data_IF_795978795198
#
_entry.id   IF_795978795198
#
_cell.length_a   1.000
_cell.length_b   1.000
_cell.length_c   1.000
_cell.angle_alpha   90.00
_cell.angle_beta   90.00
_cell.angle_gamma   90.00
#
_symmetry.space_group_name_H-M   'P 1'
#
loop_
_entity.id
_entity.type
_entity.pdbx_description
1 polymer ?
#
# COMPACT_ATOMS: atom_id res chain seq x y z
N UNK A 1 -0.45 -89.36 -49.69
CA UNK A 1 -0.56 -88.67 -48.17
C UNK A 1 0.27 -87.70 -48.11
N UNK A 2 -0.46 -86.34 -48.13
CA UNK A 2 -0.08 -85.20 -48.01
C UNK A 2 -0.34 -84.65 -46.63
N UNK A 3 0.81 -84.25 -45.87
CA UNK A 3 0.16 -83.83 -44.43
C UNK A 3 0.41 -82.13 -44.76
N UNK A 4 -0.36 -81.63 -44.49
CA UNK A 4 -0.14 -79.96 -44.60
C UNK A 4 -0.21 -79.39 -42.97
N UNK A 5 1.18 -78.68 -42.63
CA UNK A 5 1.48 -77.88 -41.39
C UNK A 5 0.61 -77.34 -41.31
N UNK A 6 -0.55 -76.66 -40.32
CA UNK A 6 -0.58 -75.28 -40.03
C UNK A 6 0.23 -74.70 -39.04
N UNK A 7 0.80 -73.49 -39.73
CA UNK A 7 1.57 -72.25 -38.44
C UNK A 7 0.59 -71.53 -37.87
N UNK A 8 0.91 -71.87 -36.45
CA UNK A 8 0.03 -70.73 -35.22
C UNK A 8 0.65 -69.87 -35.32
N UNK A 9 0.35 -68.84 -35.83
CA UNK A 9 0.85 -67.30 -35.26
C UNK A 9 0.57 -66.58 -33.97
N UNK A 10 1.32 -66.35 -33.10
CA UNK A 10 1.04 -65.57 -31.98
C UNK A 10 0.67 -64.33 -31.72
N UNK A 11 -0.09 -63.54 -31.55
CA UNK A 11 -0.53 -62.06 -31.61
C UNK A 11 0.03 -61.97 -29.77
N UNK A 12 1.34 -61.47 -29.74
CA UNK A 12 1.47 -60.91 -28.29
C UNK A 12 1.08 -59.44 -28.50
N UNK A 13 -0.18 -59.13 -27.89
CA UNK A 13 -0.44 -57.79 -27.02
C UNK A 13 0.35 -57.04 -25.99
N UNK A 14 0.97 -56.45 -26.39
CA UNK A 14 1.85 -54.97 -25.35
C UNK A 14 1.20 -54.48 -24.81
N UNK A 15 0.16 -54.81 -23.30
CA UNK A 15 0.09 -53.69 -22.72
C UNK A 15 0.81 -52.27 -22.03
N UNK A 16 0.86 -51.74 -22.90
CA UNK A 16 1.25 -49.96 -22.41
C UNK A 16 0.58 -49.59 -20.97
N UNK A 17 0.95 -49.98 -20.02
CA UNK A 17 0.72 -49.89 -18.66
C UNK A 17 1.46 -48.06 -19.07
N UNK A 18 0.54 -46.95 -19.16
CA UNK A 18 0.68 -45.57 -18.91
C UNK A 18 0.86 -45.21 -17.13
N UNK A 19 1.57 -45.36 -16.61
CA UNK A 19 2.01 -44.56 -15.01
C UNK A 19 1.25 -43.44 -15.14
N UNK A 20 0.06 -42.84 -14.84
CA UNK A 20 -0.26 -41.33 -14.47
C UNK A 20 0.99 -41.05 -13.08
N UNK A 21 1.54 -39.99 -13.46
CA UNK A 21 2.39 -39.54 -12.36
C UNK A 21 1.18 -39.00 -11.66
N UNK A 22 1.00 -39.02 -10.59
CA UNK A 22 -0.06 -38.03 -9.55
C UNK A 22 0.32 -36.88 -9.64
N UNK A 23 -0.28 -35.91 -10.35
CA UNK A 23 -0.05 -34.47 -9.73
C UNK A 23 0.19 -34.36 -8.47
N UNK A 24 0.56 -33.95 -7.75
CA UNK A 24 0.32 -33.67 -6.34
C UNK A 24 -0.87 -32.92 -6.01
N UNK A 25 -1.74 -33.33 -5.58
CA UNK A 25 -2.59 -31.88 -5.43
C UNK A 25 -1.82 -30.89 -4.20
N UNK A 26 -2.16 -29.89 -4.66
CA UNK A 26 -1.12 -28.87 -3.75
C UNK A 26 -1.88 -28.90 -2.42
N UNK A 27 -2.27 -29.52 -1.34
CA UNK A 27 -2.86 -29.65 -0.29
C UNK A 27 -3.25 -28.19 -0.29
N UNK A 28 -4.71 -28.20 -0.19
CA UNK A 28 -5.43 -26.29 0.15
C UNK A 28 -4.79 -26.07 1.77
N UNK A 29 -3.69 -25.36 1.37
CA UNK A 29 -2.83 -24.33 2.57
C UNK A 29 -4.20 -23.83 3.75
N UNK A 30 -4.04 -23.69 5.22
CA UNK A 30 -5.25 -22.91 5.64
C UNK A 30 -4.72 -22.09 5.64
N UNK A 31 -5.69 -21.36 5.71
CA UNK A 31 -6.15 -19.11 5.39
C UNK A 31 -5.11 -19.29 6.92
N UNK A 32 -4.12 -18.22 6.87
CA UNK A 32 -3.56 -17.34 7.60
C UNK A 32 -4.53 -16.38 8.40
N UNK A 33 -4.85 -16.94 9.73
CA UNK A 33 -5.76 -16.13 10.01
C UNK A 33 -6.01 -16.41 11.57
N UNK A 34 -6.83 -15.29 12.61
CA UNK A 34 -7.05 -15.42 13.28
C UNK A 34 -8.12 -16.54 13.69
N UNK A 35 -8.60 -17.55 15.05
CA UNK A 35 -9.16 -18.48 14.68
C UNK A 35 -10.96 -17.62 15.23
N UNK A 36 -10.81 -16.79 15.26
CA UNK A 36 -12.37 -15.71 15.53
C UNK A 36 -13.07 -15.41 14.19
N UNK A 37 -11.98 -15.31 13.06
CA UNK A 37 -12.84 -14.87 12.00
C UNK A 37 -13.34 -15.99 11.23
N UNK A 38 -14.29 -15.87 10.34
CA UNK A 38 -14.18 -17.00 9.19
C UNK A 38 -13.53 -16.12 7.64
N UNK A 39 -12.73 -17.39 7.91
CA UNK A 39 -11.67 -17.58 6.41
C UNK A 39 -11.48 -18.74 5.79
N UNK A 40 -11.23 -18.43 4.37
CA UNK A 40 -10.79 -19.52 3.30
C UNK A 40 -10.17 -18.86 2.80
N UNK A 41 -9.30 -20.00 1.95
CA UNK A 41 -8.47 -19.51 1.34
C UNK A 41 -8.99 -20.49 -0.36
N UNK A 42 -8.93 -18.87 -0.99
CA UNK A 42 -9.35 -19.26 -2.73
C UNK A 42 -7.75 -18.83 -3.56
N UNK A 43 -7.11 -19.12 -4.34
CA UNK A 43 -5.71 -18.96 -4.18
C UNK A 43 -5.79 -18.02 -5.90
N UNK A 44 -4.77 -16.69 -5.60
CA UNK A 44 -5.19 -15.90 -6.53
C UNK A 44 -4.07 -16.79 -8.28
N UNK A 45 -3.84 -16.24 -8.75
CA UNK A 45 -3.29 -17.19 -10.10
C UNK A 45 -2.14 -17.51 -10.29
N UNK A 46 -2.07 -18.85 -10.26
CA UNK A 46 -0.30 -19.22 -10.38
C UNK A 46 -0.51 -20.29 -11.14
N UNK A 47 0.12 -20.38 -12.36
CA UNK A 47 0.23 -22.04 -13.07
C UNK A 47 1.60 -23.11 -13.12
N UNK A 48 2.18 -23.11 -12.06
CA UNK A 48 2.87 -23.82 -11.34
C UNK A 48 3.04 -25.17 -12.51
N UNK A 49 2.53 -25.19 -13.56
CA UNK A 49 2.82 -26.42 -14.68
C UNK A 49 3.16 -25.81 -15.96
N UNK A 50 2.82 -24.07 -15.93
CA UNK A 50 3.80 -23.13 -17.06
C UNK A 50 5.26 -24.10 -17.68
N UNK A 51 5.30 -23.80 -18.75
CA UNK A 51 6.53 -24.31 -19.01
C UNK A 51 7.27 -22.97 -19.57
N UNK A 52 6.63 -21.86 -19.97
CA UNK A 52 6.80 -20.47 -20.13
C UNK A 52 7.50 -19.99 -19.23
N UNK A 53 9.11 -20.20 -19.08
CA UNK A 53 9.91 -19.26 -17.93
C UNK A 53 10.01 -17.92 -18.25
N UNK A 54 9.94 -17.65 -19.31
CA UNK A 54 10.27 -16.55 -20.73
C UNK A 54 9.98 -14.95 -19.62
N UNK A 55 8.50 -15.27 -19.67
CA UNK A 55 7.47 -13.88 -19.17
C UNK A 55 7.13 -14.45 -17.91
N UNK A 56 6.97 -13.57 -16.79
CA UNK A 56 6.29 -13.85 -15.45
C UNK A 56 4.69 -13.48 -15.61
N UNK A 57 4.62 -12.65 -16.48
CA UNK A 57 3.19 -12.22 -16.45
C UNK A 57 2.05 -13.39 -17.34
N UNK A 58 2.67 -14.63 -17.95
CA UNK A 58 2.20 -15.68 -18.35
C UNK A 58 1.31 -17.06 -17.37
N UNK A 59 2.51 -16.43 -15.87
CA UNK A 59 2.31 -17.60 -15.34
C UNK A 59 1.06 -17.72 -13.86
N UNK A 60 0.98 -15.93 -13.24
CA UNK A 60 0.63 -15.74 -12.32
C UNK A 60 0.37 -14.58 -11.77
N UNK A 61 -0.28 -14.14 -11.14
CA UNK A 61 -0.52 -12.76 -10.57
C UNK A 61 0.26 -12.13 -9.11
N UNK A 62 1.35 -12.97 -8.64
CA UNK A 62 1.93 -12.69 -7.71
C UNK A 62 3.33 -13.81 -7.95
N UNK A 63 4.35 -13.34 -7.10
CA UNK A 63 5.70 -13.78 -6.92
C UNK A 63 5.63 -15.00 -5.61
N UNK A 64 6.17 -15.94 -6.01
CA UNK A 64 6.44 -17.20 -4.64
C UNK A 64 7.79 -16.58 -4.47
N UNK A 65 7.80 -16.54 -2.33
CA UNK A 65 8.72 -15.72 -1.77
C UNK A 65 8.86 -16.80 -0.59
N UNK A 66 10.00 -16.16 0.19
CA UNK A 66 9.51 -16.67 1.62
C UNK A 66 10.20 -15.91 2.69
N UNK A 67 8.94 -14.72 2.86
CA UNK A 67 9.12 -13.65 3.64
C UNK A 67 8.80 -14.33 4.90
N UNK A 68 9.63 -13.81 5.99
CA UNK A 68 11.00 -13.19 6.20
C UNK A 68 11.90 -14.31 6.52
N UNK A 69 11.57 -15.52 5.71
CA UNK A 69 12.70 -16.35 6.16
C UNK A 69 13.53 -16.34 5.33
N UNK A 70 13.62 -15.59 3.80
CA UNK A 70 14.79 -14.80 2.96
C UNK A 70 15.51 -13.62 3.45
N UNK A 71 15.12 -13.42 4.31
CA UNK A 71 15.64 -11.61 5.22
C UNK A 71 14.87 -10.40 4.78
N UNK A 72 14.22 -10.92 3.50
CA UNK A 72 13.35 -9.57 3.50
C UNK A 72 11.94 -9.17 4.57
N UNK A 73 12.02 -8.07 5.47
CA UNK A 73 11.13 -7.87 6.53
C UNK A 73 9.68 -7.63 5.30
N UNK A 74 8.41 -8.21 5.98
CA UNK A 74 7.13 -7.44 5.70
C UNK A 74 6.85 -6.34 7.25
N UNK A 75 6.79 -4.97 6.50
CA UNK A 75 7.23 -4.23 7.43
C UNK A 75 5.58 -3.10 7.40
N UNK A 76 4.53 -3.02 6.43
CA UNK A 76 3.57 -2.86 6.26
C UNK A 76 2.14 -3.52 6.15
N UNK A 77 1.14 -3.65 6.14
CA UNK A 77 -0.37 -3.70 5.68
C UNK A 77 -0.87 -2.18 4.83
N UNK A 78 -1.22 -2.71 3.83
CA UNK A 78 -1.82 -1.65 2.73
C UNK A 78 -3.39 -2.13 2.99
N UNK A 79 -4.06 -0.67 3.51
CA UNK A 79 -5.76 -1.27 3.34
C UNK A 79 -6.36 -1.14 2.21
N UNK A 80 -6.83 -1.65 1.07
CA UNK A 80 -7.35 -1.30 -0.19
C UNK A 80 -8.97 -0.91 -0.24
N UNK A 81 -9.28 -0.69 -1.21
CA UNK A 81 -11.29 -1.04 -1.47
C UNK A 81 -11.10 -1.92 -3.17
N UNK A 82 -11.56 -2.32 -3.28
CA UNK A 82 -12.30 -3.10 -4.44
C UNK A 82 -12.21 -2.34 -6.02
N UNK A 83 -12.59 -1.43 -5.45
CA UNK A 83 -13.20 -0.06 -6.41
C UNK A 83 -14.56 -0.96 -7.53
N UNK A 84 -15.29 -1.46 -7.10
CA UNK A 84 -15.77 -2.74 -8.37
C UNK A 84 -16.86 -2.21 -8.29
N UNK A 85 -17.91 -1.89 -9.03
CA UNK A 85 -18.91 -1.53 -9.36
C UNK A 85 -19.89 -2.86 -9.11
N UNK A 86 -20.83 -3.26 -8.40
CA UNK A 86 -22.01 -3.90 -8.67
C UNK A 86 -22.59 -4.10 -10.01
N UNK A 87 -21.95 -4.96 -10.32
CA UNK A 87 -22.47 -5.69 -12.00
C UNK A 87 -23.36 -6.78 -12.21
N UNK A 88 -24.37 -7.47 -12.82
CA UNK A 88 -24.34 -8.53 -13.44
C UNK A 88 -24.67 -9.59 -12.00
N UNK A 89 -25.28 -8.57 -11.05
CA UNK A 89 -25.54 -9.74 -9.93
C UNK A 89 -24.56 -10.10 -9.18
N UNK A 90 -23.38 -10.15 -9.36
CA UNK A 90 -21.70 -10.17 -8.75
C UNK A 90 -21.78 -8.93 -7.95
N UNK A 91 -21.06 -9.70 -6.54
CA UNK A 91 -20.72 -8.93 -5.53
C UNK A 91 -19.48 -7.93 -5.88
N UNK A 92 -18.89 -7.27 -5.59
CA UNK A 92 -17.66 -6.34 -5.75
C UNK A 92 -16.71 -7.59 -4.96
N UNK A 93 -17.02 -8.07 -4.02
CA UNK A 93 -16.31 -9.02 -3.45
C UNK A 93 -15.79 -10.69 -4.38
N UNK A 94 -16.62 -10.64 -4.71
CA UNK A 94 -16.52 -11.88 -5.93
C UNK A 94 -15.70 -11.78 -7.41
N UNK A 95 -15.93 -10.24 -7.37
CA UNK A 95 -15.89 -9.85 -9.01
C UNK A 95 -13.69 -9.55 -8.13
N UNK A 96 -13.56 -9.04 -7.14
CA UNK A 96 -12.29 -8.65 -7.06
C UNK A 96 -11.87 -10.39 -6.92
N UNK A 97 -12.05 -11.35 -6.37
CA UNK A 97 -11.65 -12.82 -6.18
C UNK A 97 -11.50 -13.20 -7.61
N UNK A 98 -12.65 -13.22 -8.45
CA UNK A 98 -12.38 -13.82 -9.51
C UNK A 98 -11.52 -13.18 -10.65
N UNK A 99 -11.48 -11.23 -10.49
CA UNK A 99 -9.74 -10.91 -10.98
C UNK A 99 -8.74 -11.40 -10.41
N UNK A 100 -8.54 -11.65 -9.39
CA UNK A 100 -7.23 -12.06 -8.98
C UNK A 100 -6.99 -13.20 -9.13
N UNK A 101 -8.09 -14.29 -9.71
CA UNK A 101 -8.02 -16.09 -10.00
C UNK A 101 -7.50 -15.64 -11.65
N UNK A 102 -7.29 -14.54 -12.50
CA UNK A 102 -6.79 -15.14 -13.86
C UNK A 102 -5.88 -13.95 -13.83
N UNK A 103 -4.71 -15.30 -14.83
CA UNK A 103 -3.47 -15.06 -14.83
C UNK A 103 -3.42 -13.15 -15.76
N UNK A 104 -4.31 -12.97 -16.48
CA UNK A 104 -4.40 -11.61 -17.67
C UNK A 104 -4.75 -10.17 -16.38
N UNK A 105 -4.89 -10.49 -15.19
CA UNK A 105 -5.45 -9.53 -14.50
C UNK A 105 -4.27 -8.63 -14.39
N UNK A 106 -2.53 -9.27 -14.40
CA UNK A 106 -1.40 -9.12 -13.56
C UNK A 106 -1.59 -8.09 -12.25
N UNK A 107 -2.71 -8.32 -11.13
CA UNK A 107 -2.92 -7.94 -10.08
C UNK A 107 -3.33 -8.74 -9.34
N UNK A 108 -2.84 -8.75 -7.69
CA UNK A 108 -3.72 -9.62 -6.79
C UNK A 108 -3.33 -8.60 -5.75
N UNK A 109 -4.53 -9.56 -4.39
CA UNK A 109 -3.98 -9.03 -2.72
C UNK A 109 -3.83 -9.92 -1.83
N UNK A 110 -3.09 -10.30 -0.84
CA UNK A 110 -3.26 -11.22 0.35
C UNK A 110 -4.73 -11.70 0.96
N UNK A 111 -5.52 -10.55 1.15
CA UNK A 111 -6.69 -10.98 1.52
C UNK A 111 -7.94 -10.25 0.70
N UNK A 112 -8.95 -10.60 1.06
CA UNK A 112 -10.81 -9.68 0.69
C UNK A 112 -10.77 -9.83 1.36
N UNK A 113 -11.70 -8.93 1.82
CA UNK A 113 -12.74 -9.02 3.05
C UNK A 113 -13.99 -8.21 2.43
N UNK A 114 -15.01 -9.08 2.48
CA UNK A 114 -16.37 -9.02 2.13
C UNK A 114 -17.35 -7.79 3.16
N UNK A 115 -17.75 -6.50 3.01
CA UNK A 115 -18.73 -5.62 3.40
C UNK A 115 -20.02 -6.35 4.87
N UNK A 116 -20.67 -7.05 3.94
CA UNK A 116 -21.98 -7.36 4.85
C UNK A 116 -21.70 -8.05 5.95
N UNK A 117 -20.65 -9.12 6.37
CA UNK A 117 -20.31 -10.20 7.72
C UNK A 117 -18.92 -9.91 7.60
N UNK A 118 -18.05 -9.33 7.28
CA UNK A 118 -16.93 -9.66 7.34
C UNK A 118 -16.04 -11.03 7.03
N UNK A 119 -16.65 -11.66 5.91
CA UNK A 119 -15.65 -12.49 5.60
C UNK A 119 -14.71 -12.38 4.97
N UNK A 120 -12.88 -12.86 5.06
CA UNK A 120 -12.24 -13.09 5.08
C UNK A 120 -11.84 -14.35 3.67
N UNK A 121 -11.36 -13.82 2.68
CA UNK A 121 -10.74 -14.60 2.02
C UNK A 121 -9.36 -14.42 1.42
N UNK A 122 -8.14 -15.20 1.92
CA UNK A 122 -7.11 -15.44 1.17
C UNK A 122 -7.06 -15.69 0.24
N UNK A 123 -5.99 -14.82 -0.77
CA UNK A 123 -5.52 -14.71 -2.23
C UNK A 123 -3.98 -15.36 -2.05
N UNK A 124 -3.33 -15.06 -1.67
CA UNK A 124 -1.90 -15.17 -1.37
C UNK A 124 -1.58 -15.22 0.21
N UNK A 125 -0.31 -16.88 -0.20
CA UNK A 125 0.25 -16.86 1.17
C UNK A 125 0.83 -16.01 1.43
N UNK A 126 1.28 -15.03 2.64
CA UNK A 126 1.53 -13.97 3.11
C UNK A 126 3.37 -14.28 3.63
N UNK A 127 3.64 -15.20 2.97
CA UNK A 127 5.19 -15.37 3.08
C UNK A 127 5.49 -14.63 1.15
N UNK A 128 4.91 -15.29 0.16
CA UNK A 128 4.66 -14.65 -1.00
C UNK A 128 4.42 -12.57 -1.45
N UNK A 129 4.69 -12.87 -2.39
CA UNK A 129 4.74 -10.96 -3.05
C UNK A 129 3.25 -11.01 -4.06
N UNK A 130 2.46 -10.80 -2.94
CA UNK A 130 1.13 -10.22 -3.99
C UNK A 130 1.48 -8.65 -4.81
N UNK A 131 1.16 -8.66 -5.88
CA UNK A 131 0.76 -7.03 -6.38
C UNK A 131 -0.54 -6.48 -6.48
N UNK A 132 0.10 -5.56 -5.50
CA UNK A 132 -1.15 -4.70 -5.31
C UNK A 132 -0.78 -2.94 -5.03
N UNK A 133 0.44 -2.80 -4.54
CA UNK A 133 0.61 -1.30 -4.30
C UNK A 133 1.13 -0.57 -5.41
N UNK A 134 1.19 -1.11 -6.77
CA UNK A 134 1.41 -0.69 -7.62
C UNK A 134 3.04 0.12 -7.54
N UNK A 135 3.92 -0.40 -6.70
CA UNK A 135 4.96 0.01 -6.08
C UNK A 135 6.24 -1.13 -6.00
N UNK A 136 7.08 -1.57 -6.46
CA UNK A 136 7.47 -3.02 -5.84
C UNK A 136 8.05 -2.90 -4.49
N UNK A 137 8.69 -2.15 -4.33
CA UNK A 137 9.40 -1.97 -3.06
C UNK A 137 8.17 -2.32 -1.86
N UNK A 138 6.91 -1.95 -1.95
CA UNK A 138 5.80 -1.49 -1.27
C UNK A 138 5.76 -2.99 -1.02
N UNK A 139 5.40 -3.84 -2.51
CA UNK A 139 5.37 -4.79 -2.87
C UNK A 139 5.69 -6.42 -1.64
N UNK A 140 6.90 -5.59 -2.06
CA UNK A 140 8.20 -6.43 -1.38
C UNK A 140 7.91 -6.69 0.11
N UNK A 141 7.57 -5.78 0.54
CA UNK A 141 7.85 -5.77 2.09
C UNK A 141 6.10 -5.19 2.60
N UNK A 142 4.86 -5.72 2.65
CA UNK A 142 3.69 -5.26 2.41
C UNK A 142 2.69 -6.77 2.41
N UNK A 143 1.97 -6.30 3.27
CA UNK A 143 0.65 -7.36 3.34
C UNK A 143 -0.51 -6.56 2.55
N UNK A 144 -0.88 -6.78 1.59
CA UNK A 144 -2.42 -6.19 0.65
C UNK A 144 -3.70 -6.47 1.04
N UNK A 145 -4.67 -5.65 1.92
CA UNK A 145 -5.87 -6.50 2.33
C UNK A 145 -7.29 -5.53 1.42
N UNK A 146 -7.74 -6.15 0.47
CA UNK A 146 -8.99 -5.26 -0.45
C UNK A 146 -9.93 -5.26 0.82
N UNK A 147 -10.98 -4.40 0.60
CA UNK A 147 -12.11 -4.09 1.13
C UNK A 147 -12.93 -4.01 -0.22
N UNK A 148 -14.29 -5.05 0.49
CA UNK A 148 -15.40 -4.92 -0.64
C UNK A 148 -16.10 -3.46 -0.17
N UNK A 149 -15.66 -2.80 -1.61
CA UNK A 149 -16.30 -1.43 -1.63
C UNK A 149 -16.07 -0.35 -2.82
N UNK A 150 -16.23 0.88 -2.80
CA UNK A 150 -16.38 1.91 -3.96
C UNK A 150 -15.72 3.11 -3.08
N UNK A 151 -14.70 3.67 -2.72
CA UNK A 151 -13.85 4.67 -2.05
C UNK A 151 -15.25 6.49 -1.68
N UNK A 152 -15.73 6.46 -2.97
CA UNK A 152 -16.61 7.53 -3.75
C UNK A 152 -18.09 7.11 -2.62
N UNK A 153 -18.30 6.28 -2.15
CA UNK A 153 -19.28 5.92 -1.58
C UNK A 153 -19.27 4.77 -0.32
N UNK A 154 -18.10 5.09 0.51
CA UNK A 154 -17.36 4.34 1.78
C UNK A 154 -18.52 4.97 2.85
N UNK A 155 -19.34 5.06 3.37
CA UNK A 155 -20.33 5.30 3.81
C UNK A 155 -21.51 4.32 3.78
N UNK A 156 -21.39 3.86 2.99
CA UNK A 156 -22.30 2.82 2.61
C UNK A 156 -21.93 1.21 2.36
N UNK A 157 -20.37 1.56 2.34
CA UNK A 157 -19.65 0.09 1.75
C UNK A 157 -18.77 -0.30 3.02
N UNK A 158 -18.20 0.55 3.86
CA UNK A 158 -17.49 0.42 4.93
C UNK A 158 -18.09 0.18 6.53
N UNK A 159 -18.55 -0.94 6.28
CA UNK A 159 -19.66 -1.63 7.38
C UNK A 159 -18.35 -2.10 8.90
N UNK A 160 -19.39 -2.15 9.54
CA UNK A 160 -18.77 -2.45 11.26
C UNK A 160 -18.13 -3.80 11.06
N UNK A 161 -18.94 -4.49 10.79
CA UNK A 161 -18.56 -6.33 10.58
C UNK A 161 -17.16 -6.14 9.99
N UNK A 162 -17.18 -5.68 8.65
CA UNK A 162 -15.75 -5.39 8.21
C UNK A 162 -14.85 -4.29 8.79
N UNK A 163 -14.81 -3.64 9.32
CA UNK A 163 -14.02 -2.86 10.19
C UNK A 163 -13.17 -3.72 11.59
N UNK A 164 -14.48 -4.69 11.88
CA UNK A 164 -13.94 -5.30 13.15
C UNK A 164 -12.83 -6.69 12.26
N UNK A 165 -13.63 -7.08 11.14
CA UNK A 165 -12.55 -8.70 10.78
C UNK A 165 -11.48 -8.03 10.10
N UNK A 166 -11.32 -6.70 9.99
CA UNK A 166 -9.85 -6.16 9.20
C UNK A 166 -9.28 -6.21 10.40
N UNK A 167 -9.62 -5.43 11.09
CA UNK A 167 -8.75 -4.85 12.80
C UNK A 167 -8.24 -6.01 13.07
N UNK A 168 -9.13 -7.53 13.33
CA UNK A 168 -8.64 -8.61 14.22
C UNK A 168 -7.74 -9.39 13.42
N UNK A 169 -7.60 -9.10 11.88
CA UNK A 169 -6.96 -9.54 11.13
C UNK A 169 -5.35 -8.85 10.91
N UNK A 170 -5.86 -7.08 10.93
CA UNK A 170 -4.25 -6.35 11.17
C UNK A 170 -3.78 -7.11 12.17
N UNK A 171 -4.45 -7.01 13.79
CA UNK A 171 -3.72 -6.79 14.41
C UNK A 171 -2.67 -8.69 14.77
N UNK A 172 -3.65 -9.49 14.42
CA UNK A 172 -2.66 -11.15 14.12
C UNK A 172 -1.92 -10.79 13.52
N UNK A 173 -1.74 -10.12 11.96
CA UNK A 173 -0.53 -9.95 10.85
C UNK A 173 0.31 -9.24 11.60
N UNK A 174 0.34 -7.90 12.49
CA UNK A 174 0.83 -7.62 12.62
C UNK A 174 1.91 -7.79 14.10
N UNK A 175 1.33 -8.70 14.77
CA UNK A 175 1.85 -9.32 16.04
C UNK A 175 2.36 -10.73 15.24
N UNK A 176 2.06 -11.47 13.99
CA UNK A 176 3.21 -12.42 13.44
C UNK A 176 3.84 -11.59 12.88
N UNK A 177 4.47 -10.32 12.53
CA UNK A 177 5.72 -9.87 11.42
C UNK A 177 6.20 -8.57 12.41
N UNK A 178 5.73 -8.27 13.83
CA UNK A 178 5.94 -7.17 14.37
C UNK A 178 5.91 -5.77 13.62
N UNK A 179 4.44 -5.68 12.92
CA UNK A 179 4.54 -4.62 12.55
C UNK A 179 4.03 -3.30 13.45
N UNK A 180 4.64 -2.02 13.79
CA UNK A 180 3.61 -1.52 14.97
C UNK A 180 2.19 -1.22 14.10
N UNK A 181 1.32 -0.57 15.38
CA UNK A 181 -0.07 -0.58 14.73
C UNK A 181 0.42 1.03 14.81
N UNK A 182 0.39 1.89 13.57
CA UNK A 182 0.58 3.22 13.51
C UNK A 182 0.39 3.53 12.19
N UNK A 183 0.57 4.87 12.14
CA UNK A 183 -0.01 5.09 10.44
C UNK A 183 1.54 5.36 9.43
N UNK A 184 2.29 5.00 10.11
CA UNK A 184 3.71 5.01 9.27
C UNK A 184 3.58 3.35 8.71
N UNK A 185 2.97 2.52 9.14
CA UNK A 185 3.22 0.60 8.84
C UNK A 185 2.02 0.40 8.47
N UNK A 186 0.86 1.01 8.47
CA UNK A 186 -0.30 0.73 8.74
C UNK A 186 -1.35 1.60 7.66
N UNK A 187 -1.40 1.29 6.22
CA UNK A 187 -1.14 2.25 5.05
C UNK A 187 -2.41 2.33 4.28
N UNK A 188 -3.28 3.68 3.77
CA UNK A 188 -3.82 3.74 2.57
C UNK A 188 -3.33 3.14 1.54
N UNK A 189 -3.93 2.70 -0.04
CA UNK A 189 -3.02 3.10 -0.74
C UNK A 189 -2.83 4.02 -1.51
N UNK A 190 -3.63 4.85 -0.80
CA UNK A 190 -3.76 6.32 -1.39
C UNK A 190 -2.09 7.01 -0.52
N UNK A 191 -1.58 6.55 0.42
CA UNK A 191 -0.36 6.67 1.03
C UNK A 191 0.83 6.33 0.40
N UNK A 192 1.02 5.48 -0.50
CA UNK A 192 1.70 4.88 -0.99
C UNK A 192 2.18 5.94 -2.86
N UNK A 193 3.42 6.26 -2.42
CA UNK A 193 4.50 6.30 -3.57
C UNK A 193 4.55 5.65 -4.45
N UNK A 194 4.75 6.82 -5.93
CA UNK A 194 4.89 5.83 -7.00
C UNK A 194 6.30 5.42 -7.45
N UNK A 195 7.18 5.13 -7.89
CA UNK A 195 8.28 4.84 -7.92
C UNK A 195 9.20 5.88 -8.69
N UNK A 196 8.51 6.18 -10.38
CA UNK A 196 8.98 6.99 -10.78
C UNK A 196 7.73 8.32 -11.23
N UNK A 197 8.28 9.14 -11.73
CA UNK A 197 7.67 10.21 -12.04
C UNK A 197 6.25 10.19 -13.12
N UNK A 198 6.85 9.01 -14.49
CA UNK A 198 5.88 8.77 -15.62
C UNK A 198 4.04 7.85 -14.53
N UNK A 199 4.62 6.99 -13.77
CA UNK A 199 3.26 6.52 -13.01
C UNK A 199 2.51 7.12 -12.34
N UNK A 200 3.34 8.18 -12.03
CA UNK A 200 1.91 9.22 -11.14
C UNK A 200 0.46 9.62 -11.91
N UNK A 201 0.29 9.26 -12.98
CA UNK A 201 -0.83 9.42 -13.47
C UNK A 201 -1.84 7.74 -12.96
N UNK A 202 -1.52 7.08 -12.99
CA UNK A 202 -1.66 5.72 -12.36
C UNK A 202 -1.88 5.93 -10.75
N UNK A 203 -1.71 6.69 -10.16
CA UNK A 203 -1.61 6.91 -8.66
C UNK A 203 -2.83 6.57 -8.37
N UNK A 204 -3.60 5.36 -7.39
CA UNK A 204 -4.50 5.38 -6.22
C UNK A 204 -4.80 5.82 -5.55
N UNK A 205 -6.06 6.23 -5.11
CA UNK A 205 -6.27 7.05 -4.06
C UNK A 205 -7.10 6.55 -3.06
N UNK A 206 -7.73 5.07 -3.08
CA UNK A 206 -8.20 3.82 -2.06
C UNK A 206 -7.52 3.82 -1.06
N UNK A 207 -8.35 3.79 0.65
CA UNK A 207 -9.72 3.94 0.28
C UNK A 207 -10.35 4.94 0.65
N UNK A 208 -9.68 6.50 0.70
CA UNK A 208 -10.08 7.50 0.33
C UNK A 208 -10.42 8.30 1.39
N UNK A 209 -10.91 9.17 1.77
CA UNK A 209 -11.27 10.44 2.84
C UNK A 209 -12.76 9.72 3.39
N UNK A 210 -13.44 8.69 3.19
CA UNK A 210 -14.60 8.33 3.97
C UNK A 210 -14.39 6.64 4.48
N UNK A 211 -12.65 6.36 4.91
CA UNK A 211 -12.25 5.35 5.56
C UNK A 211 -12.70 6.49 6.55
N UNK A 212 -13.08 5.91 7.91
CA UNK A 212 -12.57 6.54 9.72
C UNK A 212 -11.40 5.41 10.07
N UNK A 213 -10.36 6.15 9.64
CA UNK A 213 -8.87 5.66 10.41
C UNK A 213 -9.18 6.06 11.78
N UNK A 214 -9.54 6.61 12.74
CA UNK A 214 -9.80 7.01 13.82
C UNK A 214 -10.66 6.15 14.63
N UNK A 215 -11.54 5.30 14.00
CA UNK A 215 -12.49 4.34 14.84
C UNK A 215 -11.72 3.11 14.02
N UNK A 216 -10.96 2.84 13.13
CA UNK A 216 -10.15 1.41 12.93
C UNK A 216 -8.85 1.41 13.57
N UNK A 217 -8.39 2.42 14.26
CA UNK A 217 -7.37 2.59 15.29
C UNK A 217 -7.93 2.16 16.68
N UNK A 218 -8.73 2.60 16.94
CA UNK A 218 -9.29 2.08 18.32
C UNK A 218 -9.68 0.74 18.28
N UNK A 219 -10.41 0.25 16.95
CA UNK A 219 -10.20 -1.32 16.68
C UNK A 219 -9.20 -2.04 17.47
N UNK A 220 -8.33 -1.48 16.36
CA UNK A 220 -7.10 -1.95 16.60
C UNK A 220 -6.21 -2.58 17.94
N UNK A 221 -6.82 -1.29 18.88
CA UNK A 221 -6.52 -0.97 20.34
C UNK A 221 -5.21 -0.35 20.39
N UNK A 222 -5.32 0.88 19.32
CA UNK A 222 -3.70 1.84 18.89
C UNK A 222 -4.59 3.00 18.61
N UNK A 223 -5.36 3.56 19.63
CA UNK A 223 -6.02 5.15 19.30
C UNK A 223 -4.76 5.92 18.50
N UNK A 224 -5.28 6.69 17.53
CA UNK A 224 -4.53 7.57 17.33
C UNK A 224 -4.44 8.98 18.02
N UNK A 225 -3.63 9.16 18.81
CA UNK A 225 -3.77 10.79 19.34
C UNK A 225 -2.05 11.49 19.62
N UNK A 226 -2.53 12.83 19.94
CA UNK A 226 -0.85 13.47 20.04
C UNK A 226 -0.47 13.82 21.30
N UNK A 227 0.20 12.84 21.71
CA UNK A 227 0.79 12.70 23.20
C UNK A 227 1.93 13.66 23.15
N UNK A 228 2.05 15.28 22.93
CA UNK A 228 2.51 16.53 22.93
C UNK A 228 2.58 17.04 23.50
N UNK A 229 3.22 18.25 23.92
CA UNK A 229 2.95 19.78 24.32
C UNK A 229 2.38 20.09 23.44
N UNK A 230 1.92 21.09 24.54
CA UNK A 230 1.91 22.69 23.72
C UNK A 230 2.63 23.51 23.55
N UNK A 231 2.78 23.50 21.38
CA UNK A 231 3.98 24.22 20.92
C UNK A 231 5.03 23.34 20.45
N UNK A 232 4.49 22.26 20.41
CA UNK A 232 5.31 20.65 19.95
C UNK A 232 5.88 21.46 18.39
N UNK A 233 6.96 20.96 17.65
CA UNK A 233 7.24 20.90 16.54
C UNK A 233 6.57 20.33 15.67
N UNK A 234 5.80 19.24 16.24
CA UNK A 234 5.09 17.80 15.31
C UNK A 234 3.93 18.05 16.04
N UNK A 235 3.05 17.83 14.58
CA UNK A 235 1.69 17.21 14.92
C UNK A 235 0.47 16.15 14.48
N UNK A 236 -0.35 15.57 15.43
CA UNK A 236 -0.81 14.34 14.18
C UNK A 236 -2.14 14.80 14.30
N UNK A 237 -2.72 14.83 12.73
CA UNK A 237 -4.35 14.91 12.31
C UNK A 237 -4.97 14.07 12.84
N UNK A 238 -5.50 14.56 13.18
CA UNK A 238 -6.89 13.86 14.36
C UNK A 238 -8.33 15.13 13.92
N UNK A 239 -8.62 14.71 13.01
CA UNK A 239 -10.19 15.45 12.96
C UNK A 239 -11.45 14.80 13.75
N UNK A 240 -12.37 14.83 14.33
CA UNK A 240 -13.82 14.48 14.72
C UNK A 240 -14.04 13.95 13.28
N UNK A 241 -13.89 12.46 13.18
CA UNK A 241 -14.82 12.46 11.95
C UNK A 241 -15.91 12.79 11.59
N UNK A 242 -16.87 12.58 12.30
CA UNK A 242 -18.51 12.70 11.69
C UNK A 242 -18.70 14.58 11.71
N UNK A 243 -17.63 15.13 12.25
CA UNK A 243 -18.18 16.49 11.97
C UNK A 243 -16.90 17.17 11.00
N UNK A 244 -16.05 17.09 10.84
CA UNK A 244 -14.97 16.99 9.61
C UNK A 244 -16.18 16.54 8.32
N UNK A 245 -16.82 17.38 7.70
CA UNK A 245 -17.32 17.62 6.29
C UNK A 245 -16.81 18.59 5.27
N UNK A 246 -15.62 18.19 4.28
CA UNK A 246 -14.74 18.86 3.48
C UNK A 246 -16.24 18.44 2.35
N UNK A 247 -16.48 19.31 1.90
CA UNK A 247 -17.30 19.63 0.64
C UNK A 247 -16.56 18.98 -0.67
N UNK A 248 -16.15 17.80 -1.16
CA UNK A 248 -15.27 17.34 -1.80
C UNK A 248 -16.61 17.05 -3.24
N UNK A 249 -16.09 17.11 -4.41
CA UNK A 249 -16.52 16.58 -6.05
C UNK A 249 -16.28 15.18 -6.59
N UNK A 250 -17.37 14.84 -7.61
CA UNK A 250 -16.97 13.91 -8.13
C UNK A 250 -18.09 12.72 -7.71
N UNK A 251 -18.32 12.40 -6.56
CA UNK A 251 -18.64 11.21 -5.86
C UNK A 251 -19.86 10.37 -6.96
N UNK A 252 -20.33 10.94 -7.91
CA UNK A 252 -20.81 10.28 -8.99
C UNK A 252 -20.95 11.07 -10.23
N UNK A 253 -20.83 12.40 -10.20
CA UNK A 253 -20.79 13.06 -11.27
C UNK A 253 -19.22 13.95 -11.27
N UNK A 254 -18.22 14.09 -12.10
CA UNK A 254 -17.34 14.53 -12.14
C UNK A 254 -17.64 16.42 -11.64
N UNK A 255 -17.34 17.05 -10.85
CA UNK A 255 -17.35 18.38 -10.60
C UNK A 255 -18.70 18.66 -9.63
N UNK A 256 -19.43 17.37 -9.92
CA UNK A 256 -20.76 17.81 -8.88
C UNK A 256 -20.20 17.61 -7.21
N UNK A 257 -20.83 18.58 -6.25
CA UNK A 257 -20.79 17.78 -4.98
C UNK A 257 -20.76 16.60 -4.16
N UNK A 258 -20.01 15.95 -3.32
CA UNK A 258 -20.44 14.60 -3.08
C UNK A 258 -21.27 15.11 -1.70
N UNK A 259 -22.21 13.98 -1.75
CA UNK A 259 -22.78 14.47 -0.48
C UNK A 259 -22.35 14.48 0.58
N UNK A 260 -22.97 15.27 1.81
CA UNK A 260 -22.38 15.87 2.76
C UNK A 260 -21.47 14.25 3.81
N UNK A 261 -20.86 13.67 4.19
CA UNK A 261 -20.53 13.23 5.29
C UNK A 261 -19.24 13.25 5.92
N UNK A 262 -19.24 12.05 6.89
CA UNK A 262 -17.56 12.41 7.86
C UNK A 262 -16.72 12.37 6.99
N UNK A 263 -15.31 12.50 7.42
CA UNK A 263 -14.33 12.37 6.14
C UNK A 263 -13.10 12.51 7.43
N UNK A 264 -11.86 11.78 6.75
CA UNK A 264 -10.73 11.39 7.42
C UNK A 264 -9.89 12.65 7.44
N UNK A 265 -9.97 13.17 6.13
CA UNK A 265 -9.27 14.19 5.30
C UNK A 265 -9.25 16.01 5.61
N UNK A 266 -8.30 16.26 6.43
CA UNK A 266 -7.90 17.18 6.62
C UNK A 266 -7.51 18.66 4.93
N UNK A 267 -8.00 18.95 4.65
CA UNK A 267 -7.59 20.07 3.35
C UNK A 267 -6.26 21.03 3.48
N UNK A 268 -5.62 21.04 2.85
CA UNK A 268 -4.22 22.28 3.14
C UNK A 268 -4.61 23.31 2.02
N UNK A 269 -4.30 24.77 2.17
CA UNK A 269 -4.24 25.72 1.66
C UNK A 269 -3.02 26.51 1.35
N UNK A 270 -2.50 26.70 0.46
CA UNK A 270 -1.28 27.72 0.14
C UNK A 270 -0.83 28.54 1.43
N UNK A 271 -2.29 30.00 1.91
CA UNK A 271 -2.18 30.70 2.65
C UNK A 271 -3.15 30.21 3.53
N UNK A 272 -3.02 31.07 5.34
CA UNK A 272 -3.83 31.02 6.01
C UNK A 272 -5.15 31.46 5.99
N UNK A 273 -6.16 30.95 4.78
CA UNK A 273 -7.08 31.45 4.18
C UNK A 273 -7.59 30.85 3.17
N UNK A 274 -9.11 30.20 3.92
CA UNK A 274 -9.73 28.80 2.67
C UNK A 274 -10.03 29.46 1.69
N UNK A 275 -10.03 31.08 0.89
CA UNK A 275 -10.46 31.16 0.15
C UNK A 275 -9.29 31.34 -0.98
N UNK A 276 -7.90 30.89 -0.58
CA UNK A 276 -6.65 30.51 -0.86
C UNK A 276 -6.69 29.04 -2.02
N UNK A 277 -6.04 29.39 -2.96
CA UNK A 277 -5.56 28.06 -3.61
C UNK A 277 -5.27 26.82 -2.86
N UNK A 278 -5.61 25.82 -3.13
CA UNK A 278 -5.05 24.08 -2.95
C UNK A 278 -3.32 24.12 -3.18
N UNK A 279 -2.43 23.15 -2.46
CA UNK A 279 -1.49 23.02 -2.62
C UNK A 279 -1.48 22.39 -4.37
N UNK A 280 -0.11 22.23 -4.53
CA UNK A 280 0.43 22.16 -5.98
C UNK A 280 1.27 20.81 -5.05
N UNK A 281 0.75 19.29 -6.54
CA UNK A 281 0.82 18.39 -6.15
C UNK A 281 1.38 17.59 -7.73
N UNK A 282 3.12 18.40 -8.06
CA UNK A 282 3.53 18.16 -9.23
C UNK A 282 3.48 16.72 -9.50
N UNK A 283 3.74 16.09 -9.24
CA UNK A 283 3.05 14.44 -9.50
C UNK A 283 2.00 14.58 -9.89
N UNK A 284 1.20 14.35 -9.25
CA UNK A 284 -0.19 14.53 -10.26
C UNK A 284 -0.71 15.81 -10.83
N UNK A 285 -0.30 16.69 -10.57
CA UNK A 285 -0.57 17.93 -11.39
C UNK A 285 0.87 18.40 -12.36
N UNK A 286 1.72 17.58 -13.27
CA UNK A 286 2.69 18.26 -14.00
C UNK A 286 2.68 19.42 -14.22
N UNK A 287 1.58 19.93 -14.77
CA UNK A 287 1.03 21.26 -15.65
C UNK A 287 1.15 22.32 -14.72
N UNK A 288 1.50 21.89 -12.93
CA UNK A 288 1.76 22.87 -12.23
C UNK A 288 0.44 23.81 -11.93
N UNK A 289 -0.19 22.80 -11.84
CA UNK A 289 -1.68 23.62 -11.32
C UNK A 289 -2.07 22.94 -10.17
N UNK A 290 -2.87 24.00 -9.14
CA UNK A 290 -3.38 23.30 -7.94
C UNK A 290 -4.35 22.28 -7.64
N UNK A 291 -3.84 21.49 -6.30
CA UNK A 291 -4.64 20.25 -6.82
C UNK A 291 -6.70 20.72 -6.33
N UNK A 292 -7.04 19.77 -6.52
CA UNK A 292 -8.69 20.34 -6.42
C UNK A 292 -9.45 19.80 -5.06
N UNK A 293 -10.63 19.98 -5.23
CA UNK A 293 -11.67 18.89 -4.23
C UNK A 293 -12.32 18.02 -5.12
N UNK A 294 -11.89 17.49 -6.11
CA UNK A 294 -12.45 15.83 -6.36
C UNK A 294 -11.64 14.93 -5.66
N UNK A 295 -12.66 14.24 -5.06
CA UNK A 295 -12.76 13.38 -4.57
C UNK A 295 -11.47 12.12 -4.29
N UNK A 296 -11.04 12.13 -5.72
CA UNK A 296 -9.87 11.46 -6.07
C UNK A 296 -8.36 12.00 -6.07
N UNK A 297 -8.64 13.12 -5.94
CA UNK A 297 -7.22 14.25 -5.84
C UNK A 297 -7.00 14.28 -4.80
N UNK A 298 -5.83 13.56 -4.02
CA UNK A 298 -5.46 13.80 -2.57
C UNK A 298 -4.33 14.36 -2.57
N UNK A 299 -4.00 15.69 -3.09
CA UNK A 299 -2.53 16.14 -4.01
C UNK A 299 -2.37 17.33 -2.42
N UNK A 300 -3.64 17.50 -2.10
CA UNK A 300 -3.74 18.71 -0.67
C UNK A 300 -4.16 18.13 0.40
N UNK A 301 -4.17 16.71 0.66
CA UNK A 301 -5.26 16.60 2.06
C UNK A 301 -3.81 15.84 3.13
N UNK A 302 -3.92 16.12 4.10
CA UNK A 302 -3.72 15.28 5.49
C UNK A 302 -4.67 14.25 6.29
N UNK A 303 -4.10 13.24 6.07
CA UNK A 303 -4.63 12.24 6.71
C UNK A 303 -4.99 11.70 8.43
N UNK A 304 -6.25 11.23 8.69
CA UNK A 304 -6.06 10.91 10.25
C UNK A 304 -4.66 10.26 10.60
N UNK A 305 -4.06 10.82 11.55
CA UNK A 305 -3.09 9.60 12.11
C UNK A 305 -1.60 10.03 11.52
N UNK A 306 -1.56 10.85 10.45
CA UNK A 306 -0.46 11.29 9.86
C UNK A 306 0.32 12.18 10.63
N UNK A 307 1.89 11.99 10.82
CA UNK A 307 2.12 12.91 11.83
C UNK A 307 2.89 13.90 10.48
N UNK A 308 2.93 15.64 11.15
CA UNK A 308 3.60 16.87 10.26
C UNK A 308 4.49 17.64 11.39
N UNK A 309 5.70 17.94 10.50
CA UNK A 309 6.05 18.85 11.24
C UNK A 309 5.56 19.84 10.98
N UNK A 310 5.82 20.80 12.03
CA UNK A 310 5.29 22.22 11.88
C UNK A 310 5.86 23.15 11.12
N UNK A 311 5.40 24.29 10.40
CA UNK A 311 6.52 25.21 9.47
C UNK A 311 5.85 26.41 9.90
N UNK A 312 4.94 26.74 10.68
CA UNK A 312 4.45 28.21 10.97
C UNK A 312 2.93 27.60 11.72
N UNK A 313 2.94 28.39 12.70
CA UNK A 313 1.22 29.03 13.29
C UNK A 313 1.29 30.68 13.29
N UNK A 314 -0.59 30.83 12.66
CA UNK A 314 -0.42 32.45 12.62
C UNK A 314 -2.52 32.31 13.52
N UNK A 315 -2.34 32.75 14.85
CA UNK A 315 -3.79 32.71 15.19
C UNK A 315 -4.17 30.87 14.94
N UNK A 316 -5.58 31.05 14.66
CA UNK A 316 -6.18 29.81 14.29
C UNK A 316 -5.66 29.00 13.07
N UNK A 317 -4.77 29.54 12.92
CA UNK A 317 -4.17 28.32 10.94
C UNK A 317 -2.71 27.81 11.60
N UNK A 318 -2.28 26.87 11.27
CA UNK A 318 -1.29 25.66 11.54
C UNK A 318 -0.94 25.44 10.35
N UNK A 319 0.81 25.38 9.85
CA UNK A 319 1.13 25.49 8.38
C UNK A 319 2.00 23.85 9.03
N UNK A 320 2.33 23.46 8.01
CA UNK A 320 2.98 21.77 8.06
C UNK A 320 3.87 21.93 6.75
N UNK A 321 5.07 21.61 7.02
CA UNK A 321 5.60 20.68 5.81
C UNK A 321 4.98 19.43 4.99
N UNK A 322 5.01 20.47 3.98
CA UNK A 322 3.75 19.00 2.84
C UNK A 322 4.70 19.22 1.05
N UNK A 323 4.84 18.08 0.28
CA UNK A 323 5.42 18.56 -0.78
C UNK A 323 6.53 19.41 -0.77
N UNK A 324 7.18 19.57 -0.04
CA UNK A 324 8.28 20.57 0.09
C UNK A 324 7.74 22.68 -0.13
N UNK A 325 6.45 22.58 0.52
CA UNK A 325 5.48 23.65 0.83
C UNK A 325 5.31 23.62 2.36
N UNK A 326 4.43 24.60 2.39
CA UNK A 326 4.05 25.05 3.57
C UNK A 326 2.29 24.87 3.34
N UNK A 327 2.08 24.04 4.14
CA UNK A 327 0.02 23.42 3.57
C UNK A 327 -0.43 23.92 4.91
N UNK A 328 -1.52 24.62 5.27
CA UNK A 328 -2.45 25.61 6.05
C UNK A 328 -3.95 25.04 6.04
N UNK A 329 -3.69 24.78 7.47
CA UNK A 329 -5.16 24.36 7.48
C UNK A 329 -5.62 25.20 9.02
N UNK A 330 -7.28 25.15 9.34
CA UNK A 330 -7.62 25.68 10.36
C UNK A 330 -7.56 25.32 11.01
N UNK A 331 -7.10 25.06 12.69
CA UNK A 331 -7.29 24.35 13.96
C UNK A 331 -7.06 25.11 14.77
N UNK A 332 -8.30 25.69 15.03
CA UNK A 332 -8.38 26.88 16.58
C UNK A 332 -8.26 25.69 17.95
N UNK A 333 -8.33 26.42 19.24
CA UNK A 333 -8.04 25.74 20.06
C UNK A 333 -9.06 24.89 20.85
N UNK A 334 -10.32 25.46 20.22
CA UNK A 334 -11.86 24.99 20.81
C UNK A 334 -11.96 23.22 19.91
N UNK A 335 -11.06 23.50 18.91
CA UNK A 335 -12.10 23.01 17.71
C UNK A 335 -10.68 21.91 16.67
N UNK A 336 -9.70 21.60 17.50
CA UNK A 336 -8.70 21.17 17.30
C UNK A 336 -8.80 19.93 15.87
N UNK A 337 -8.11 19.93 14.78
CA UNK A 337 -7.87 18.91 13.80
C UNK A 337 -6.85 18.50 13.19
N UNK A 338 -5.90 19.09 14.61
CA UNK A 338 -4.17 18.38 14.69
C UNK A 338 -4.13 18.71 16.25
N UNK A 339 -3.73 17.87 16.38
CA UNK A 339 -2.91 17.71 18.31
C UNK A 339 -1.64 17.29 18.01
N UNK A 340 -0.96 18.32 19.08
CA UNK A 340 0.67 18.32 19.69
C UNK A 340 0.68 16.46 19.45
N UNK A 341 1.95 15.98 18.92
CA UNK A 341 2.74 15.06 18.98
C UNK A 341 4.34 15.25 19.16
N UNK A 342 4.81 14.10 19.55
CA UNK A 342 6.48 14.04 20.00
C UNK A 342 6.86 12.92 18.90
N UNK A 343 8.13 12.69 18.13
CA UNK A 343 8.30 11.64 17.55
C UNK A 343 9.75 12.79 16.96
N UNK A 344 10.30 12.23 15.54
CA UNK A 344 11.58 11.82 15.18
C UNK A 344 10.98 12.69 13.75
N UNK A 345 12.01 14.04 13.43
CA UNK A 345 12.00 14.63 11.87
C UNK A 345 13.15 14.57 11.45
N UNK A 346 13.32 14.16 10.19
CA UNK A 346 14.36 14.71 9.12
C UNK A 346 14.67 15.75 9.12
N UNK A 347 15.76 16.41 8.39
CA UNK A 347 16.08 17.60 7.60
C UNK A 347 17.37 17.43 6.93
N UNK A 348 17.60 18.19 5.94
CA UNK A 348 18.40 18.15 5.27
C UNK A 348 19.72 18.93 5.97
N UNK A 349 21.13 18.06 6.15
CA UNK A 349 21.90 18.11 6.40
C UNK A 349 22.77 19.62 5.97
N UNK A 350 23.40 20.52 7.12
CA UNK A 350 24.53 21.20 6.56
C UNK A 350 25.15 21.83 5.88
N UNK A 351 24.96 22.25 4.67
CA UNK A 351 25.75 22.79 3.45
C UNK A 351 24.75 22.15 1.86
N UNK A 352 23.63 21.44 2.54
CA UNK A 352 22.93 20.70 0.88
C UNK A 352 21.38 22.15 1.21
N UNK A 353 21.43 22.26 -0.11
CA UNK A 353 20.46 23.01 -0.21
C UNK A 353 18.95 22.39 -0.04
N UNK A 354 19.04 21.32 -1.54
CA UNK A 354 18.15 20.20 -1.40
C UNK A 354 18.30 19.11 -0.88
N UNK A 355 17.74 17.98 -0.97
CA UNK A 355 17.59 16.93 -0.91
C UNK A 355 16.93 15.89 -1.29
N UNK A 356 17.12 15.22 -2.45
CA UNK A 356 15.96 14.38 -3.80
C UNK A 356 15.16 13.65 -2.43
N UNK A 357 14.05 13.29 -3.09
CA UNK A 357 13.26 12.18 -2.51
C UNK A 357 12.64 11.37 -3.57
N UNK A 358 12.76 9.84 -2.72
CA UNK A 358 12.59 8.91 -3.58
C UNK A 358 11.56 8.03 -3.68
N UNK A 359 10.90 7.21 -4.18
CA UNK A 359 9.57 6.16 -3.91
C UNK A 359 9.27 4.90 -3.39
N UNK A 360 10.86 4.36 -3.84
CA UNK A 360 11.89 3.12 -3.44
C UNK A 360 12.55 3.59 -2.92
N UNK A 361 13.53 2.60 -2.10
CA UNK A 361 14.60 2.19 -1.55
C UNK A 361 15.74 1.17 -1.94
N UNK A 362 15.92 1.37 -3.52
CA UNK A 362 16.44 0.55 -3.90
C UNK A 362 18.50 0.26 -3.81
N UNK A 363 18.66 -0.60 -3.30
CA UNK A 363 20.10 -0.92 -3.43
C UNK A 363 21.13 0.05 -4.82
N UNK A 364 22.20 0.34 -4.28
CA UNK A 364 23.31 0.88 -5.44
C UNK A 364 23.87 -0.18 -6.35
N UNK A 365 24.06 -0.15 -7.13
CA UNK A 365 24.50 -0.48 -8.30
C UNK A 365 25.24 -1.70 -8.20
N UNK A 366 26.26 -1.59 -7.63
CA UNK A 366 27.60 -2.44 -7.13
C UNK A 366 26.69 -3.27 -6.25
N UNK A 367 26.03 -3.26 -5.77
CA UNK A 367 25.02 -4.46 -4.97
C UNK A 367 24.51 -5.58 -5.08
N UNK A 368 24.47 -5.26 -6.77
CA UNK A 368 23.77 -6.65 -8.11
C UNK A 368 24.23 -7.51 -8.51
N UNK A 369 24.15 -8.80 -8.48
CA UNK A 369 25.01 -9.98 -8.98
C UNK A 369 24.87 -9.68 -10.51
N UNK A 370 25.85 -10.57 -11.02
CA UNK A 370 25.54 -10.17 -12.38
C UNK A 370 24.48 -10.66 -13.28
N UNK A 371 23.47 -11.69 -12.92
CA UNK A 371 23.04 -12.03 -13.10
C UNK A 371 21.58 -11.43 -12.96
N UNK A 372 21.53 -10.60 -12.05
CA UNK A 372 20.48 -9.56 -12.05
C UNK A 372 21.03 -7.93 -12.75
N UNK A 373 19.65 -7.71 -13.63
CA UNK A 373 19.60 -6.59 -13.79
C UNK A 373 19.38 -4.95 -13.11
N UNK A 374 20.15 -4.43 -12.69
CA UNK A 374 20.39 -3.09 -12.02
C UNK A 374 19.10 -2.73 -12.18
N UNK A 375 18.95 -2.01 -11.01
CA UNK A 375 17.47 -1.21 -11.05
C UNK A 375 18.01 0.08 -10.69
N UNK A 376 17.47 0.94 -11.11
CA UNK A 376 17.75 2.60 -11.50
C UNK A 376 17.38 3.04 -10.15
N UNK A 377 18.21 4.25 -9.15
CA UNK A 377 18.24 4.88 -8.31
C UNK A 377 17.56 6.03 -8.80
N UNK A 378 16.08 6.09 -9.23
CA UNK A 378 15.41 7.26 -9.53
C UNK A 378 14.63 8.41 -8.97
N UNK A 379 15.17 9.98 -8.79
CA UNK A 379 14.28 10.52 -7.79
C UNK A 379 12.91 10.64 -7.88
N UNK A 380 12.01 11.32 -7.02
CA UNK A 380 10.96 11.57 -7.53
C UNK A 380 10.63 13.41 -7.76
N UNK A 381 9.74 13.77 -8.40
CA UNK A 381 10.13 15.37 -8.77
C UNK A 381 10.01 16.35 -7.71
N UNK A 382 10.92 15.76 -6.66
CA UNK A 382 10.70 16.73 -5.09
C UNK A 382 11.66 16.41 -4.61
N UNK A 383 11.84 17.68 -4.03
CA UNK A 383 12.86 17.40 -2.99
C UNK A 383 12.54 17.94 -0.96
N UNK A 384 13.63 18.00 -0.43
CA UNK A 384 13.76 18.49 0.55
C UNK A 384 14.04 19.63 0.69
N UNK A 385 14.10 21.52 0.82
CA UNK A 385 15.11 22.21 1.03
C UNK A 385 15.42 22.48 2.22
N UNK A 386 16.62 23.10 2.44
CA UNK A 386 17.26 23.28 3.63
C UNK A 386 15.95 24.21 4.36
N UNK A 387 15.96 23.63 5.94
CA UNK A 387 14.80 24.17 6.91
C UNK A 387 13.99 23.74 7.06
N UNK A 388 13.84 22.77 5.95
CA UNK A 388 12.33 21.92 5.71
C UNK A 388 12.83 20.62 6.89
N UNK A 389 11.62 20.09 7.36
CA UNK A 389 11.38 19.13 8.45
C UNK A 389 9.96 18.75 7.85
N UNK A 390 10.29 16.92 8.07
CA UNK A 390 9.64 15.78 7.45
C UNK A 390 9.43 15.04 9.01
N UNK A 391 7.96 14.35 9.56
CA UNK A 391 8.33 13.48 10.19
C UNK A 391 8.91 12.08 9.89
N UNK A 392 9.54 10.69 10.86
CA UNK A 392 10.46 10.11 10.30
C UNK A 392 9.91 8.89 11.15
N UNK A 393 9.17 7.82 10.33
CA UNK A 393 9.08 6.36 10.51
C UNK A 393 10.57 5.11 11.01
N UNK A 394 11.75 6.29 10.60
CA UNK A 394 12.76 5.90 10.93
C UNK A 394 13.97 5.04 9.50
N UNK A 395 15.36 4.40 9.89
CA UNK A 395 16.09 3.79 8.60
C UNK A 395 15.67 2.55 8.78
N UNK A 396 15.34 2.69 6.79
CA UNK A 396 15.04 1.25 6.18
C UNK A 396 16.67 0.84 5.39
N UNK A 397 16.78 -0.33 5.17
CA UNK A 397 18.16 -0.95 4.73
C UNK A 397 17.11 -0.87 2.90
N UNK A 398 18.35 -0.63 1.84
CA UNK A 398 17.93 -1.01 0.39
C UNK A 398 17.80 -2.06 0.17
N UNK A 399 16.96 -2.51 -0.70
CA UNK A 399 16.33 -3.92 -0.74
C UNK A 399 15.69 -4.01 -2.56
N UNK A 400 16.24 -5.33 -3.34
CA UNK A 400 15.40 -5.45 -4.15
C UNK A 400 15.27 -6.78 -4.71
N UNK A 401 14.07 -7.60 -5.17
CA UNK A 401 13.53 -8.78 -4.93
C UNK A 401 13.22 -9.03 -6.65
N UNK A 402 14.41 -9.82 -7.20
CA UNK A 402 14.51 -9.96 -8.02
C UNK A 402 13.94 -11.55 -8.20
N UNK A 403 12.30 -11.24 -9.30
CA UNK A 403 11.66 -12.71 -9.29
C UNK A 403 11.11 -12.63 -10.48
N UNK A 404 12.38 -12.43 -11.57
CA UNK A 404 11.64 -12.28 -13.17
C UNK A 404 11.64 -13.43 -13.86
N UNK A 405 11.94 -14.84 -13.23
CA UNK A 405 11.35 -16.18 -13.79
C UNK A 405 10.42 -16.80 -12.87
N UNK A 406 10.15 -17.77 -13.68
CA UNK A 406 8.85 -18.88 -13.08
C UNK A 406 9.84 -19.80 -11.95
N UNK A 407 10.79 -20.04 -11.96
CA UNK A 407 11.89 -20.70 -11.02
C UNK A 407 12.38 -19.84 -10.11
N UNK A 408 11.44 -20.54 -8.76
CA UNK A 408 11.90 -19.67 -7.55
C UNK A 408 13.03 -20.09 -6.50
N UNK A 409 14.29 -20.89 -7.67
CA UNK A 409 15.54 -21.22 -7.62
C UNK A 409 16.03 -20.34 -7.42
N UNK A 410 15.46 -19.45 -8.86
CA UNK A 410 16.35 -18.11 -9.72
C UNK A 410 16.23 -16.91 -9.07
N UNK A 411 14.95 -17.41 -7.98
CA UNK A 411 15.12 -15.87 -7.01
C UNK A 411 16.13 -14.77 -6.38
N UNK A 412 16.34 -14.18 -6.45
CA UNK A 412 17.83 -13.06 -5.14
C UNK A 412 17.00 -12.06 -4.56
N UNK A 413 17.31 -11.98 -3.56
CA UNK A 413 17.03 -10.71 -2.70
C UNK A 413 18.53 -10.48 -2.73
N UNK A 414 18.92 -8.79 -3.54
CA UNK A 414 19.98 -8.37 -3.51
C UNK A 414 19.30 -7.25 -2.12
N UNK A 415 20.36 -7.17 -1.38
CA UNK A 415 20.64 -5.97 -0.14
C UNK A 415 22.06 -5.38 -0.40
N UNK A 416 21.65 -4.16 -0.21
CA UNK A 416 22.58 -2.95 -0.31
C UNK A 416 23.37 -2.39 0.58
N UNK A 417 24.14 -1.22 0.64
CA UNK A 417 24.67 -0.42 1.74
C UNK A 417 24.18 0.55 1.92
N UNK A 418 23.55 1.13 1.36
CA UNK A 418 22.77 2.49 0.92
C UNK A 418 21.84 2.05 2.09
N UNK A 419 21.26 3.44 3.07
CA UNK A 419 20.56 3.09 3.79
C UNK A 419 19.28 4.72 3.27
N UNK A 420 18.33 4.40 3.65
CA UNK A 420 17.24 5.23 3.58
C UNK A 420 16.78 5.72 4.86
N UNK A 421 15.79 6.66 4.87
CA UNK A 421 15.32 7.44 5.96
C UNK A 421 13.40 7.29 5.17
N UNK A 422 12.72 6.34 5.97
CA UNK A 422 11.39 6.65 5.69
C UNK A 422 10.94 8.20 6.25
N UNK A 423 9.85 8.62 5.03
CA UNK A 423 9.72 10.25 5.68
C UNK A 423 7.88 10.33 5.74
N UNK A 424 7.19 10.67 6.17
CA UNK A 424 5.71 11.37 5.53
C UNK A 424 6.24 12.90 4.81
N UNK A 425 5.79 12.57 3.31
CA UNK A 425 5.99 13.49 2.71
C UNK A 425 4.75 13.99 1.67
N UNK A 426 4.23 15.05 2.31
CA UNK A 426 2.63 14.66 1.52
C UNK A 426 1.41 13.76 1.86
N UNK A 427 0.78 13.24 1.52
CA UNK A 427 -0.05 12.46 1.79
C UNK A 427 0.57 10.89 1.97
N UNK A 428 1.69 10.82 0.96
CA UNK A 428 2.33 9.38 0.84
C UNK A 428 3.54 9.35 2.02
N UNK A 429 3.49 7.89 2.21
CA UNK A 429 5.55 8.23 2.20
C UNK A 429 6.15 7.97 1.31
N UNK A 430 7.34 8.34 1.29
CA UNK A 430 8.46 8.10 0.63
C UNK A 430 10.28 8.28 1.39
N UNK A 431 10.68 8.31 0.49
CA UNK A 431 12.41 7.61 0.96
C UNK A 431 12.85 8.92 1.14
N UNK A 432 14.15 9.01 1.94
CA UNK A 432 15.93 10.11 1.61
C UNK A 432 16.57 9.25 1.75
N UNK A 433 17.39 9.53 1.03
CA UNK A 433 19.00 8.90 1.56
C UNK A 433 19.39 9.48 3.08
N UNK A 434 20.35 8.49 3.96
CA UNK A 434 20.12 8.47 5.02
C UNK A 434 21.34 9.62 4.94
N UNK A 435 22.43 9.85 4.48
CA UNK A 435 23.61 10.21 4.52
C UNK A 435 23.69 11.50 3.47
N UNK A 436 22.80 12.22 3.33
CA UNK A 436 21.71 13.91 3.08
C UNK A 436 21.04 14.35 3.95
N UNK A 437 20.72 13.42 5.03
CA UNK A 437 19.82 13.79 6.15
C UNK A 437 20.51 13.59 7.49
N UNK A 438 19.80 14.86 8.87
CA UNK A 438 19.67 14.04 10.36
C UNK A 438 18.75 14.02 10.41
N UNK A 439 18.18 12.67 11.51
CA UNK A 439 17.69 12.87 12.37
C UNK A 439 17.45 13.65 13.80
N UNK A 440 16.11 14.20 14.06
CA UNK A 440 16.51 14.55 15.10
C UNK A 440 15.17 14.25 15.73
N UNK A 441 14.97 14.84 17.07
CA UNK A 441 13.66 14.84 18.61
C UNK A 441 13.12 15.43 17.79
N UNK A 442 11.79 15.48 17.96
CA UNK A 442 10.82 16.26 18.17
C UNK A 442 9.78 16.55 19.18
N UNK A 443 9.44 17.90 20.07
CA UNK A 443 8.95 17.71 20.58
C UNK A 443 7.99 19.14 20.98
#
# INVERSE_FOLDING_TARGET
MIFTVRSLTAVVFALAITTAVPVAAHAQEAPECPANLDCRFLPAAYDWSSTDHSNPNNYGNYDPANRPGDGQQIRYIVIHDTESLPGSGVSPYDQAIATFQKPESGSSAHYVIRSSDGQVTQMVPTKDVAWHAGNWTMNEHSIGIEHEGIATQGGTWYTEQMYRASADLVKFLAAKYHIPLDREHILGHEDISRERTSNFAAAHWDPGPYWDWSHYFDLLGAPLGGFGLPGSSLVTIDPDFAKNQPIFTGCDTAGTPCPARGSEAVVLHSEPNDASPLLKDVGLHPNGSPSTMAVSDVGSRAATGQRYAVAEVRGDWTAIWYLGQKGWFHNPRNARVAKPAIGWVVTPKPGLATVPVYGRAYPEPEAYPANVTVQAITPLPYTLAAGQKYSSAGTVGSEYYSATTFDVADHVVVKGKLKYVQIQFGHRIAFVKADDVRIVPAF
#
